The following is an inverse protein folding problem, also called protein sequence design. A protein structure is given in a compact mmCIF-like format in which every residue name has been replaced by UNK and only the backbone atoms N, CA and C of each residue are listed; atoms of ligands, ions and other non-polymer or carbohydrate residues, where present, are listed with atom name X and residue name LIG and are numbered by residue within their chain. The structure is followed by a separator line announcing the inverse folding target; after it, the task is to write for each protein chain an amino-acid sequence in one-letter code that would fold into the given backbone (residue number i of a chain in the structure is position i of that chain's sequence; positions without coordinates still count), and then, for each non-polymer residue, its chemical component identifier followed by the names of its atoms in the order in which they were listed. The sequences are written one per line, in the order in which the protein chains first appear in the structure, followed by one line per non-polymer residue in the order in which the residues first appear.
data_IF_967070115434
#
_entry.id   IF_967070115434
#
_cell.length_a   1.000
_cell.length_b   1.000
_cell.length_c   1.000
_cell.angle_alpha   90.00
_cell.angle_beta   90.00
_cell.angle_gamma   90.00
#
_symmetry.space_group_name_H-M   'P 1'
#
loop_
_entity.id
_entity.type
_entity.pdbx_description
1 polymer ?
#
# COMPACT_ATOMS: atom_id res chain seq x y z
N UNK A 1 -16.49 27.46 -28.88
CA UNK A 1 -15.30 27.49 -27.59
C UNK A 1 -15.74 28.26 -26.79
N UNK A 2 -16.24 27.04 -24.95
CA UNK A 2 -16.44 27.49 -24.29
C UNK A 2 -14.95 27.70 -23.05
N UNK A 3 -14.97 28.99 -23.07
CA UNK A 3 -14.07 29.40 -21.78
C UNK A 3 -14.08 28.69 -20.86
N UNK A 4 -15.13 28.13 -20.35
CA UNK A 4 -15.06 27.38 -18.99
C UNK A 4 -14.97 26.23 -18.73
N UNK A 5 -14.58 25.16 -19.73
CA UNK A 5 -14.47 24.07 -20.14
C UNK A 5 -13.29 23.52 -19.13
N UNK A 6 -12.17 24.74 -19.40
CA UNK A 6 -10.73 24.80 -19.17
C UNK A 6 -10.27 24.48 -17.34
N UNK A 7 -11.42 26.04 -17.52
CA UNK A 7 -10.66 26.49 -15.75
C UNK A 7 -11.51 25.51 -14.65
N UNK A 8 -12.72 24.39 -15.01
CA UNK A 8 -13.03 23.37 -13.97
C UNK A 8 -11.76 22.61 -13.60
N UNK A 9 -11.08 22.22 -15.17
CA UNK A 9 -10.07 20.99 -14.94
C UNK A 9 -8.75 21.51 -14.61
N UNK A 10 -8.12 23.01 -14.43
CA UNK A 10 -6.96 23.58 -13.95
C UNK A 10 -7.35 23.67 -12.34
N UNK A 11 -8.57 24.37 -11.87
CA UNK A 11 -9.57 24.04 -10.56
C UNK A 11 -9.61 22.81 -9.77
N UNK A 12 -9.83 21.79 -10.87
CA UNK A 12 -9.43 20.34 -9.74
C UNK A 12 -8.46 19.85 -9.83
N UNK A 13 -7.41 20.04 -10.92
CA UNK A 13 -6.12 20.07 -10.82
C UNK A 13 -5.19 20.15 -9.44
N UNK A 14 -6.12 22.06 -9.13
CA UNK A 14 -5.31 22.67 -8.03
C UNK A 14 -5.77 21.89 -6.75
N UNK A 15 -7.30 21.69 -7.12
CA UNK A 15 -7.49 21.29 -5.82
C UNK A 15 -7.33 19.78 -5.26
N UNK A 16 -6.65 19.07 -6.43
CA UNK A 16 -6.22 17.45 -5.95
C UNK A 16 -4.45 18.22 -5.95
N UNK A 17 -4.22 18.61 -5.99
CA UNK A 17 -2.74 19.44 -5.72
C UNK A 17 -2.41 19.73 -4.57
N UNK A 18 -3.74 21.08 -3.76
CA UNK A 18 -4.03 21.09 -2.62
C UNK A 18 -4.01 19.61 -1.59
N UNK A 19 -4.76 18.77 -1.85
CA UNK A 19 -4.84 17.97 -1.13
C UNK A 19 -3.98 16.46 -1.18
N UNK A 20 -3.16 16.68 -1.81
CA UNK A 20 -1.84 16.23 -1.97
C UNK A 20 -1.05 16.45 -1.16
N UNK A 21 -1.44 17.83 -0.90
CA UNK A 21 -0.13 18.62 -0.23
C UNK A 21 -0.55 18.81 0.97
N UNK A 22 -1.64 18.96 1.23
CA UNK A 22 -2.49 19.06 3.05
C UNK A 22 -1.84 17.40 3.35
N UNK A 23 -2.60 16.41 3.03
CA UNK A 23 -2.22 14.99 2.83
C UNK A 23 -0.31 14.94 3.26
N UNK A 24 0.32 15.06 2.61
CA UNK A 24 1.75 15.18 2.74
C UNK A 24 2.42 16.24 3.82
N UNK A 25 1.69 17.10 3.86
CA UNK A 25 2.31 18.02 5.52
C UNK A 25 1.55 17.75 6.67
N UNK A 26 0.48 16.85 6.82
CA UNK A 26 -0.42 15.78 7.74
C UNK A 26 0.57 14.78 8.13
N UNK A 27 0.87 13.79 6.69
CA UNK A 27 2.18 12.81 6.76
C UNK A 27 3.22 12.96 7.42
N UNK A 28 3.65 14.12 6.84
CA UNK A 28 5.02 14.86 7.39
C UNK A 28 5.36 15.18 9.15
N UNK A 29 4.14 15.71 9.45
CA UNK A 29 3.93 16.07 10.74
C UNK A 29 4.02 15.02 11.66
N UNK A 30 3.17 13.95 11.30
CA UNK A 30 2.92 13.05 11.47
C UNK A 30 4.27 11.97 11.96
N UNK A 31 5.08 11.92 11.08
CA UNK A 31 6.19 11.45 10.68
C UNK A 31 8.09 11.58 11.07
N UNK A 32 7.55 13.37 11.76
CA UNK A 32 8.37 13.88 12.42
C UNK A 32 7.76 13.56 13.58
N UNK A 33 6.76 13.58 14.46
CA UNK A 33 6.56 13.59 15.59
C UNK A 33 6.58 11.84 15.82
N UNK A 34 7.14 11.11 14.83
CA UNK A 34 7.05 9.57 14.99
C UNK A 34 8.76 9.36 15.53
N UNK A 35 9.25 10.27 15.03
CA UNK A 35 11.31 10.33 15.11
C UNK A 35 11.12 10.65 15.98
N UNK A 36 10.49 11.54 16.90
CA UNK A 36 10.91 12.30 18.01
C UNK A 36 10.81 10.93 18.46
N UNK A 37 10.60 10.01 19.01
CA UNK A 37 9.82 8.34 19.80
C UNK A 37 10.89 7.06 19.28
N UNK A 38 11.84 7.38 18.60
CA UNK A 38 13.14 7.27 18.78
C UNK A 38 13.01 5.56 18.00
N UNK A 39 13.36 5.38 17.15
CA UNK A 39 14.15 4.52 15.68
C UNK A 39 16.22 5.09 15.30
N UNK A 40 16.45 5.41 16.53
CA UNK A 40 18.27 5.75 16.22
C UNK A 40 19.06 4.66 16.57
N UNK A 41 20.00 3.94 15.88
CA UNK A 41 21.36 3.13 16.54
C UNK A 41 20.95 1.73 17.20
N UNK A 42 21.05 0.82 16.55
CA UNK A 42 21.04 -0.58 17.12
C UNK A 42 22.74 -1.04 16.03
N UNK A 43 23.83 -0.88 17.01
CA UNK A 43 25.44 -1.18 16.99
C UNK A 43 25.10 -2.86 17.37
N UNK A 44 25.62 -3.73 16.73
CA UNK A 44 25.44 -4.98 16.71
C UNK A 44 26.04 -6.01 18.18
N UNK A 45 26.77 -5.53 18.52
CA UNK A 45 27.32 -6.13 19.78
C UNK A 45 26.57 -6.47 21.21
N UNK A 46 25.52 -5.81 21.74
CA UNK A 46 24.68 -5.65 22.85
C UNK A 46 23.49 -6.31 22.62
N UNK A 47 23.33 -7.73 21.39
CA UNK A 47 22.00 -7.78 21.20
C UNK A 47 21.51 -9.14 22.28
N UNK A 48 22.47 -9.66 22.84
CA UNK A 48 22.04 -10.63 23.43
C UNK A 48 21.58 -10.72 24.79
N UNK A 49 22.35 -9.89 25.96
CA UNK A 49 22.25 -9.60 27.03
C UNK A 49 20.54 -8.74 26.62
N UNK A 50 20.35 -7.83 26.36
CA UNK A 50 18.90 -7.03 26.02
C UNK A 50 18.22 -8.07 25.64
N UNK A 51 18.06 -8.79 24.69
CA UNK A 51 17.18 -10.06 24.12
C UNK A 51 16.21 -10.63 25.41
N UNK A 52 17.18 -10.48 26.44
CA UNK A 52 16.65 -11.39 27.64
C UNK A 52 15.55 -10.33 28.55
N UNK A 53 16.08 -9.15 28.27
CA UNK A 53 15.77 -8.37 29.46
C UNK A 53 14.36 -7.69 28.43
N UNK A 54 14.05 -7.53 27.38
CA UNK A 54 13.19 -7.15 26.24
C UNK A 54 11.88 -8.48 26.58
N UNK A 55 12.42 -9.83 27.34
CA UNK A 55 11.31 -10.71 26.71
C UNK A 55 10.27 -10.53 28.58
N UNK A 56 11.11 -9.83 29.49
CA UNK A 56 10.39 -9.39 30.25
C UNK A 56 9.35 -8.22 30.50
N UNK A 57 9.68 -7.29 29.36
CA UNK A 57 9.07 -5.80 29.23
C UNK A 57 7.92 -6.24 27.77
N UNK A 58 8.39 -7.17 27.16
CA UNK A 58 6.84 -7.55 26.18
C UNK A 58 5.71 -7.95 27.12
N UNK A 59 5.35 -8.66 28.68
CA UNK A 59 3.92 -8.47 29.32
C UNK A 59 3.82 -6.97 29.75
N UNK A 60 4.28 -5.82 29.61
CA UNK A 60 3.86 -4.68 29.74
C UNK A 60 4.29 -3.92 28.16
N UNK A 61 4.45 -4.33 27.12
CA UNK A 61 4.42 -3.56 25.61
C UNK A 61 3.25 -3.80 25.28
N UNK A 62 2.41 -5.02 25.13
CA UNK A 62 1.00 -4.20 24.53
C UNK A 62 0.81 -3.32 24.57
N UNK A 63 0.98 -1.95 24.87
CA UNK A 63 0.72 -0.91 25.41
C UNK A 63 1.64 -0.20 23.80
N UNK A 64 2.81 0.02 23.65
CA UNK A 64 3.66 -0.18 22.84
C UNK A 64 3.60 -0.24 21.35
N UNK A 65 2.76 -1.95 21.45
CA UNK A 65 2.22 -2.22 20.18
C UNK A 65 0.78 -1.67 19.52
N UNK A 66 0.21 -1.34 20.24
CA UNK A 66 -0.88 -0.70 20.30
C UNK A 66 -0.89 0.84 19.71
N UNK A 67 0.05 1.46 20.73
CA UNK A 67 0.45 2.66 20.23
C UNK A 67 0.94 2.46 18.76
N UNK A 68 1.91 1.65 18.02
CA UNK A 68 2.58 1.99 17.06
C UNK A 68 1.60 1.45 15.78
N UNK A 69 1.03 0.38 16.30
CA UNK A 69 -0.16 -0.21 15.05
C UNK A 69 -1.58 1.34 15.06
N UNK A 70 -1.77 2.28 16.37
CA UNK A 70 -2.77 3.52 15.80
C UNK A 70 -1.44 4.36 15.49
N UNK A 71 -0.44 4.52 15.37
CA UNK A 71 -0.17 5.70 14.59
C UNK A 71 -1.12 5.80 12.93
N UNK A 72 -1.28 7.46 12.75
CA UNK A 72 -1.88 7.90 11.66
C UNK A 72 -1.37 7.18 10.17
N UNK A 73 -0.15 6.82 9.75
CA UNK A 73 0.38 6.44 8.96
C UNK A 73 0.33 4.87 8.88
N UNK A 74 0.36 4.25 9.94
CA UNK A 74 -0.22 2.67 10.09
C UNK A 74 -1.73 2.60 9.58
N UNK A 75 -2.35 3.22 10.06
CA UNK A 75 -3.89 2.99 9.61
C UNK A 75 -4.54 3.67 8.52
N UNK A 76 -3.52 4.55 8.14
CA UNK A 76 -3.97 5.20 6.62
C UNK A 76 -3.24 4.29 5.71
N UNK A 77 -2.36 3.58 5.97
CA UNK A 77 -1.85 2.81 4.68
C UNK A 77 -2.27 1.15 4.71
N UNK A 78 -2.83 0.56 5.94
CA UNK A 78 -3.63 -0.56 6.19
C UNK A 78 -4.87 -0.19 5.69
N UNK A 79 -5.67 0.92 5.85
CA UNK A 79 -7.21 1.21 5.25
C UNK A 79 -7.14 1.17 4.04
N UNK A 80 -6.04 2.10 3.06
CA UNK A 80 -5.63 2.00 1.70
C UNK A 80 -5.52 0.80 1.24
N UNK A 81 -4.71 0.14 1.90
CA UNK A 81 -4.15 -0.91 1.39
C UNK A 81 -5.77 -2.22 1.24
N UNK A 82 -6.04 -1.89 3.05
CA UNK A 82 -7.25 -3.25 2.67
C UNK A 82 -8.27 -3.01 2.05
N UNK A 83 -8.54 -1.66 1.73
CA UNK A 83 -9.67 -1.17 1.39
C UNK A 83 -9.86 -1.41 -0.60
N UNK A 84 -8.23 -1.27 -0.86
CA UNK A 84 -7.97 -1.57 -2.64
C UNK A 84 -8.29 -3.21 -2.81
N UNK A 85 -7.78 -3.91 -1.82
CA UNK A 85 -7.57 -5.52 -1.77
C UNK A 85 -8.30 -6.43 -1.08
N UNK A 86 -10.06 -5.36 -0.60
CA UNK A 86 -10.73 -6.04 -0.36
C UNK A 86 -11.86 -6.27 -1.15
N UNK A 87 -11.91 -7.97 -1.28
CA UNK A 87 -12.80 -8.40 -2.05
C UNK A 87 -11.71 -8.83 -3.59
N UNK A 88 -10.81 -8.87 -3.72
CA UNK A 88 -9.77 -9.43 -4.98
C UNK A 88 -10.30 -10.69 -5.48
N UNK A 89 -10.11 -10.75 -6.90
CA UNK A 89 -10.13 -12.70 -6.86
C UNK A 89 -9.41 -13.34 -5.99
N UNK A 90 -7.75 -12.98 -5.69
CA UNK A 90 -6.82 -13.50 -5.58
C UNK A 90 -7.70 -14.45 -3.71
N UNK A 91 -8.10 -13.39 -3.11
CA UNK A 91 -9.51 -13.90 -2.45
C UNK A 91 -10.14 -15.54 -2.28
N UNK A 92 -11.27 -14.98 -3.38
CA UNK A 92 -11.87 -16.41 -3.77
C UNK A 92 -10.73 -17.67 -4.27
N UNK A 93 -9.69 -17.30 -5.03
CA UNK A 93 -9.30 -18.37 -5.25
C UNK A 93 -8.03 -18.97 -4.11
N UNK A 94 -8.14 -18.29 -3.01
CA UNK A 94 -7.05 -18.51 -1.69
C UNK A 94 -7.92 -19.56 -1.03
N UNK A 95 -9.65 -19.36 -0.93
CA UNK A 95 -10.47 -19.99 -0.29
C UNK A 95 -10.94 -21.18 -1.39
N UNK A 96 -11.06 -20.92 -2.39
CA UNK A 96 -11.01 -22.22 -3.32
C UNK A 96 -9.84 -23.45 -3.31
N UNK A 97 -8.40 -22.87 -3.45
CA UNK A 97 -7.28 -23.63 -3.50
C UNK A 97 -7.41 -24.40 -1.95
N UNK A 98 -8.01 -23.90 -1.01
CA UNK A 98 -7.76 -24.29 0.77
C UNK A 98 -8.99 -24.92 1.21
N UNK A 99 -9.83 -24.94 0.17
CA UNK A 99 -10.92 -26.44 0.06
C UNK A 99 -10.15 -27.38 0.05
N UNK A 100 -9.57 -27.65 -1.16
CA UNK A 100 -9.20 -28.61 -2.06
C UNK A 100 -7.29 -29.29 -1.03
N UNK A 101 -6.92 -28.19 -0.45
CA UNK A 101 -5.77 -28.82 -0.35
C UNK A 101 -5.37 -28.57 1.18
N UNK A 102 -4.15 -28.63 2.08
CA UNK A 102 -4.03 -28.14 3.37
C UNK A 102 -4.20 -26.78 3.52
N UNK A 103 -5.00 -26.45 3.98
CA UNK A 103 -5.22 -24.39 4.30
C UNK A 103 -4.34 -24.13 4.69
N UNK A 104 -3.42 -24.94 5.75
CA UNK A 104 -1.79 -24.12 6.24
C UNK A 104 -1.11 -24.16 5.27
N UNK A 105 -0.48 -24.73 4.23
CA UNK A 105 0.16 -24.80 2.98
C UNK A 105 -0.22 -23.52 2.21
N UNK A 106 -1.36 -23.44 1.92
CA UNK A 106 -2.03 -22.18 1.01
C UNK A 106 -1.82 -20.90 1.93
N UNK A 107 -2.21 -21.04 3.19
CA UNK A 107 -2.19 -19.46 3.93
C UNK A 107 -0.84 -18.71 3.88
N UNK A 108 -0.05 -20.17 4.03
CA UNK A 108 1.21 -19.85 4.03
C UNK A 108 2.21 -19.22 2.94
N UNK A 109 1.55 -19.60 1.58
CA UNK A 109 1.87 -19.82 0.44
C UNK A 109 1.93 -18.27 0.14
N UNK A 110 0.00 -17.82 0.63
CA UNK A 110 -0.57 -16.56 -0.06
C UNK A 110 0.25 -15.69 1.29
N UNK A 111 0.45 -15.54 2.29
CA UNK A 111 1.24 -14.31 3.04
C UNK A 111 2.43 -14.04 2.32
N UNK A 112 3.50 -15.23 2.30
CA UNK A 112 4.87 -14.95 1.80
C UNK A 112 4.73 -14.69 0.28
N UNK A 113 3.94 -14.97 -0.68
CA UNK A 113 3.91 -14.53 -1.77
C UNK A 113 3.45 -13.06 -1.91
N UNK A 114 1.94 -12.85 -1.34
CA UNK A 114 1.62 -11.13 -0.81
C UNK A 114 3.20 -10.54 -0.48
N UNK A 115 3.57 -10.72 0.46
CA UNK A 115 4.67 -10.32 1.33
C UNK A 115 5.80 -9.82 0.29
N UNK A 116 6.19 -10.72 -0.24
CA UNK A 116 7.25 -10.33 -1.09
C UNK A 116 6.87 -9.47 -2.81
N UNK A 117 5.07 -9.86 -3.11
CA UNK A 117 5.09 -8.63 -4.19
C UNK A 117 4.79 -7.14 -3.76
N UNK A 118 4.10 -7.17 -2.17
CA UNK A 118 4.21 -5.85 -1.18
C UNK A 118 6.01 -5.37 -1.54
N UNK A 119 6.78 -5.98 -1.19
CA UNK A 119 7.97 -5.64 -0.60
C UNK A 119 9.09 -5.79 -2.15
N UNK A 120 8.16 -5.70 -3.31
CA UNK A 120 8.66 -5.40 -4.27
C UNK A 120 8.30 -4.19 -4.92
N UNK A 121 7.07 -3.42 -4.86
CA UNK A 121 5.87 -3.18 -4.89
C UNK A 121 6.41 -1.74 -4.63
N UNK A 122 7.14 -1.69 -3.09
CA UNK A 122 7.47 -0.76 -2.51
C UNK A 122 8.57 0.22 -2.55
N UNK A 123 9.74 -1.18 -3.04
CA UNK A 123 10.97 -0.75 -3.56
C UNK A 123 11.05 0.30 -4.71
N UNK A 124 10.14 -0.70 -5.90
CA UNK A 124 10.21 0.03 -7.03
C UNK A 124 9.66 1.42 -7.07
N UNK A 125 8.43 1.68 -6.42
CA UNK A 125 7.66 2.72 -6.30
C UNK A 125 8.57 3.70 -5.83
N UNK A 126 9.27 3.31 -4.97
CA UNK A 126 10.00 4.32 -3.90
C UNK A 126 11.08 4.83 -5.28
N UNK A 127 11.75 3.74 -6.03
CA UNK A 127 12.92 4.18 -7.19
C UNK A 127 11.69 4.72 -8.49
N UNK A 128 10.30 4.56 -8.71
CA UNK A 128 9.65 5.24 -9.89
C UNK A 128 9.50 6.64 -9.37
N UNK A 129 9.17 6.88 -8.22
CA UNK A 129 8.76 7.99 -7.31
C UNK A 129 10.07 9.09 -7.64
N UNK A 130 10.94 8.42 -7.65
CA UNK A 130 12.45 9.37 -8.06
C UNK A 130 12.62 9.77 -9.42
N UNK A 131 12.24 8.94 -10.55
CA UNK A 131 12.79 9.24 -11.78
C UNK A 131 11.51 9.47 -12.76
N UNK A 132 10.10 9.24 -12.24
CA UNK A 132 8.99 9.60 -12.70
C UNK A 132 8.04 10.39 -12.96
N UNK A 133 7.37 11.40 -13.34
CA UNK A 133 6.18 12.34 -12.83
C UNK A 133 4.61 12.00 -13.02
N UNK A 134 3.57 11.88 -11.83
CA UNK A 134 2.76 11.83 -11.95
C UNK A 134 1.61 11.34 -13.25
N UNK A 135 2.28 12.43 -13.78
CA UNK A 135 0.96 12.60 -15.19
C UNK A 135 1.57 11.65 -15.90
N UNK A 136 2.50 10.34 -16.17
CA UNK A 136 3.26 9.67 -16.76
C UNK A 136 2.81 8.40 -16.21
N UNK A 137 2.15 8.56 -14.94
CA UNK A 137 2.18 7.59 -14.24
C UNK A 137 0.44 7.04 -14.62
N UNK A 138 -0.15 8.46 -14.97
CA UNK A 138 -1.74 8.41 -14.92
C UNK A 138 -2.08 7.95 -16.11
N UNK A 139 -0.99 8.30 -16.90
CA UNK A 139 -1.24 8.31 -18.84
C UNK A 139 -1.07 6.40 -19.11
N UNK A 140 -0.13 6.27 -18.19
CA UNK A 140 0.31 4.87 -18.44
C UNK A 140 -0.88 3.85 -17.86
N UNK A 141 -1.44 4.21 -16.59
CA UNK A 141 -2.82 3.71 -15.78
C UNK A 141 -3.76 3.59 -17.14
N UNK A 142 -4.47 5.01 -17.85
CA UNK A 142 -4.98 5.51 -18.37
C UNK A 142 -4.92 4.42 -19.62
N UNK A 143 -3.86 4.51 -20.15
CA UNK A 143 -3.53 3.53 -21.48
C UNK A 143 -3.61 1.53 -21.30
N UNK A 144 -3.24 1.50 -19.81
CA UNK A 144 -3.83 0.20 -19.57
C UNK A 144 -5.05 -0.20 -19.76
N UNK A 145 -5.71 0.63 -18.81
CA UNK A 145 -7.34 0.66 -18.64
C UNK A 145 -8.33 0.24 -19.90
N UNK A 146 -7.30 0.99 -20.75
CA UNK A 146 -7.99 1.12 -22.74
C UNK A 146 -8.21 0.17 -23.25
N UNK A 147 -6.82 -0.40 -22.84
CA UNK A 147 -6.21 -2.00 -23.78
C UNK A 147 -6.72 -3.16 -22.82
N UNK A 148 -6.49 -3.38 -21.94
CA UNK A 148 -7.45 -4.41 -21.25
C UNK A 148 -9.40 -3.86 -21.59
N UNK A 149 -10.00 -2.61 -21.76
CA UNK A 149 -11.35 -2.83 -22.31
C UNK A 149 -11.53 -3.07 -23.53
N UNK A 150 -10.82 -2.98 -24.53
CA UNK A 150 -11.13 -3.48 -25.81
C UNK A 150 -10.56 -5.04 -25.55
N UNK A 151 -9.18 -5.68 -24.84
CA UNK A 151 -9.39 -7.18 -24.85
C UNK A 151 -10.63 -7.81 -24.65
N UNK A 152 -11.38 -7.10 -23.36
CA UNK A 152 -12.19 -8.17 -22.76
C UNK A 152 -13.93 -7.58 -23.63
N UNK A 153 -13.35 -6.69 -24.01
CA UNK A 153 -14.74 -6.72 -25.09
C UNK A 153 -14.51 -7.36 -26.55
N UNK A 154 -13.34 -7.60 -26.94
CA UNK A 154 -13.35 -8.28 -28.39
C UNK A 154 -13.28 -9.83 -27.86
N UNK A 155 -12.86 -10.17 -26.49
CA UNK A 155 -13.38 -11.59 -25.66
C UNK A 155 -14.46 -11.63 -25.66
N UNK A 156 -15.18 -10.89 -25.12
CA UNK A 156 -17.11 -11.16 -24.82
C UNK A 156 -17.63 -11.42 -26.40
N UNK A 157 -17.31 -10.69 -27.51
CA UNK A 157 -17.85 -10.38 -28.64
C UNK A 157 -17.46 -11.94 -29.29
N UNK A 158 -15.99 -12.34 -29.30
CA UNK A 158 -16.13 -13.92 -29.90
C UNK A 158 -15.79 -14.99 -29.07
N UNK A 159 -16.42 -15.11 -27.69
CA UNK A 159 -16.44 -15.84 -26.46
C UNK A 159 -18.49 -16.10 -26.88
N UNK A 160 -19.05 -15.67 -27.51
CA UNK A 160 -20.41 -15.54 -27.68
C UNK A 160 -20.80 -16.70 -28.86
N UNK A 161 -19.87 -17.35 -29.42
CA UNK A 161 -20.37 -19.17 -30.03
C UNK A 161 -19.93 -19.96 -28.99
#
# INVERSE_FOLDING_TARGET
MDKNAGVGDEMAEVEEEVKAAQLNEDLSRVENAIDSTGVAALSSETLVEKAKATYKNVSLESGNLLAFILTPVWVQTFTMTFLGEWGDRSQIATIAMAAGSDYWLVILGGIVGHGICTAVAVIGGKMLAAHISMRNVTLGGASAFFIFAILYLYSAYYNLD
#
